data_IF_799458513598
#
_entry.id   IF_799458513598
#
_cell.length_a   1.000
_cell.length_b   1.000
_cell.length_c   1.000
_cell.angle_alpha   90.00
_cell.angle_beta   90.00
_cell.angle_gamma   90.00
#
_symmetry.space_group_name_H-M   'P 1'
#
loop_
_entity.id
_entity.type
_entity.pdbx_description
1 polymer ?
#
# COMPACT_ATOMS: atom_id res chain seq x y z
N UNK A 1 -1.42 14.12 19.14
CA UNK A 1 -1.41 15.53 18.57
C UNK A 1 -1.89 15.48 17.46
N UNK A 2 -1.01 17.13 17.01
CA UNK A 2 -1.42 17.38 15.55
C UNK A 2 -1.29 16.19 14.46
N UNK A 3 0.00 15.61 14.77
CA UNK A 3 0.81 14.91 14.15
C UNK A 3 0.22 13.61 13.98
N UNK A 4 -0.69 13.65 14.77
CA UNK A 4 -1.56 11.79 14.77
C UNK A 4 -2.20 12.31 13.79
N UNK A 5 -3.41 13.19 13.84
CA UNK A 5 -4.34 13.68 12.99
C UNK A 5 -3.94 13.92 11.45
N UNK A 6 -2.72 14.30 10.89
CA UNK A 6 -2.20 14.53 9.83
C UNK A 6 -1.75 13.33 9.40
N UNK A 7 -0.70 12.15 10.13
CA UNK A 7 -0.52 10.90 9.72
C UNK A 7 -1.92 10.36 9.16
N UNK A 8 -3.29 10.32 9.88
CA UNK A 8 -3.88 9.26 9.53
C UNK A 8 -4.21 10.11 7.94
N UNK A 9 -4.78 11.37 7.93
CA UNK A 9 -5.22 11.77 6.63
C UNK A 9 -3.97 11.46 5.43
N UNK A 10 -2.96 11.39 5.91
CA UNK A 10 -2.03 11.18 4.70
C UNK A 10 -1.92 9.34 4.72
N UNK A 11 -2.46 9.14 5.67
CA UNK A 11 -2.33 7.43 5.43
C UNK A 11 -3.49 7.20 4.45
N UNK A 12 -5.01 8.16 4.84
CA UNK A 12 -6.17 7.67 3.90
C UNK A 12 -5.78 8.06 2.43
N UNK A 13 -5.02 9.53 2.22
CA UNK A 13 -5.23 9.24 1.22
C UNK A 13 -4.19 8.89 0.48
N UNK A 14 -2.95 7.88 0.74
CA UNK A 14 -2.12 6.70 0.25
C UNK A 14 -3.21 6.14 0.05
N UNK A 15 -3.79 5.43 1.07
CA UNK A 15 -4.55 4.08 1.00
C UNK A 15 -5.36 4.20 -0.23
N UNK A 16 -6.36 5.00 -0.99
CA UNK A 16 -6.93 5.82 -1.80
C UNK A 16 -6.17 5.42 -2.90
N UNK A 17 -5.10 6.00 -2.98
CA UNK A 17 -4.37 5.99 -4.16
C UNK A 17 -3.68 5.27 -4.83
N UNK A 18 -3.19 4.20 -3.59
CA UNK A 18 -2.95 2.90 -4.00
C UNK A 18 -4.18 1.83 -4.44
N UNK A 19 -4.60 1.92 -3.80
CA UNK A 19 -6.36 0.58 -4.54
C UNK A 19 -6.14 0.88 -5.86
N UNK A 20 -6.61 2.43 -5.95
CA UNK A 20 -6.96 2.73 -7.18
C UNK A 20 -6.11 2.43 -8.16
N UNK A 21 -4.84 3.05 -8.21
CA UNK A 21 -3.57 2.28 -9.03
C UNK A 21 -3.71 0.84 -8.94
N UNK A 22 -3.65 0.14 -8.21
CA UNK A 22 -4.01 -1.41 -8.29
C UNK A 22 -4.84 -2.23 -9.26
N UNK A 23 -5.77 -1.17 -9.37
CA UNK A 23 -7.38 -1.54 -9.89
C UNK A 23 -7.19 -1.58 -11.60
N UNK A 24 -6.15 -0.26 -11.40
CA UNK A 24 -6.21 0.17 -12.99
C UNK A 24 -5.07 0.32 -13.51
N UNK A 25 -4.34 1.49 -13.18
CA UNK A 25 -3.03 2.00 -13.62
C UNK A 25 -1.93 0.98 -13.97
N UNK A 26 -1.93 0.21 -13.03
CA UNK A 26 -0.58 -0.89 -12.83
C UNK A 26 -0.82 -2.58 -13.45
N UNK A 27 -0.20 -2.82 -14.68
CA UNK A 27 -0.86 -4.05 -15.45
C UNK A 27 -0.04 -5.16 -15.85
N UNK A 28 0.75 -5.48 -14.43
CA UNK A 28 1.65 -6.29 -14.37
C UNK A 28 1.02 -7.54 -13.98
N UNK A 29 1.03 -8.61 -15.21
CA UNK A 29 0.57 -9.82 -14.61
C UNK A 29 0.59 -10.98 -13.69
N UNK A 30 1.79 -10.37 -12.97
CA UNK A 30 2.19 -11.01 -11.88
C UNK A 30 0.95 -10.37 -10.61
N UNK A 31 0.78 -9.35 -10.80
CA UNK A 31 -0.52 -8.94 -9.85
C UNK A 31 -1.57 -9.54 -9.80
N UNK A 32 -2.04 -10.26 -8.75
CA UNK A 32 -3.04 -11.07 -8.49
C UNK A 32 -4.40 -9.96 -7.83
N UNK A 33 -5.32 -11.02 -7.18
CA UNK A 33 -6.30 -10.08 -6.73
C UNK A 33 -6.03 -9.30 -5.60
N UNK A 34 -5.70 -8.40 -5.20
CA UNK A 34 -5.27 -7.70 -4.15
C UNK A 34 -5.76 -6.89 -3.55
N UNK A 35 -5.45 -6.67 -2.47
CA UNK A 35 -6.74 -5.35 -1.40
C UNK A 35 -5.84 -5.02 -0.60
N UNK A 36 -5.90 -3.56 -0.52
CA UNK A 36 -5.19 -2.74 0.32
C UNK A 36 -5.86 -2.58 1.47
N UNK A 37 -5.19 -3.01 2.97
CA UNK A 37 -6.08 -3.20 4.24
C UNK A 37 -5.94 -2.23 5.03
N UNK A 38 -4.83 -1.61 5.07
CA UNK A 38 -4.57 -0.32 5.78
C UNK A 38 -3.03 0.18 5.54
N UNK A 39 -3.15 1.50 5.91
CA UNK A 39 -2.20 1.99 5.71
C UNK A 39 -1.47 2.90 6.87
N UNK A 40 -0.41 2.52 7.33
CA UNK A 40 0.40 3.64 8.61
C UNK A 40 1.24 4.23 8.13
N UNK A 41 0.74 5.44 8.56
CA UNK A 41 2.19 6.28 8.07
C UNK A 41 2.92 6.71 9.91
N UNK A 42 4.11 7.01 9.69
CA UNK A 42 4.70 7.66 10.85
C UNK A 42 4.33 8.83 11.66
N UNK A 43 4.29 9.28 12.60
CA UNK A 43 3.98 10.85 12.50
C UNK A 43 4.73 12.01 12.25
N UNK A 44 6.40 11.63 11.74
CA UNK A 44 6.96 12.31 10.81
C UNK A 44 6.88 12.35 9.03
N UNK A 45 5.61 11.62 8.56
CA UNK A 45 5.27 11.67 7.36
C UNK A 45 6.31 10.83 6.71
N UNK A 46 7.31 10.31 7.50
CA UNK A 46 8.80 9.93 6.49
C UNK A 46 8.29 8.66 5.97
N UNK A 47 7.41 7.59 6.67
CA UNK A 47 7.75 6.44 6.51
C UNK A 47 6.11 5.84 6.07
N UNK A 48 5.84 5.00 4.99
CA UNK A 48 4.30 4.60 5.13
C UNK A 48 4.73 3.21 4.89
N UNK A 49 3.64 2.19 5.50
CA UNK A 49 3.50 1.38 4.89
C UNK A 49 2.32 0.47 4.66
N UNK A 50 2.22 0.17 3.79
CA UNK A 50 0.71 -0.50 3.16
C UNK A 50 0.78 -1.70 2.93
N UNK A 51 -0.37 -2.07 4.07
CA UNK A 51 -0.48 -3.23 4.45
C UNK A 51 -2.09 -4.38 2.91
N UNK A 52 -1.29 -5.64 2.64
CA UNK A 52 -2.54 -6.11 1.52
C UNK A 52 -2.71 -7.53 1.72
N UNK A 53 -3.56 -7.56 1.25
CA UNK A 53 -3.75 -9.24 1.24
C UNK A 53 -3.92 -9.57 -0.13
N UNK A 54 -3.57 -11.04 -0.39
CA UNK A 54 -3.86 -11.39 -1.79
C UNK A 54 -4.88 -12.54 -1.59
N UNK A 55 -5.73 -12.15 -2.50
CA UNK A 55 -6.10 -13.96 -2.79
C UNK A 55 -5.85 -14.86 -3.53
N UNK A 56 -5.49 -15.65 -3.01
CA UNK A 56 -4.95 -16.93 -4.03
C UNK A 56 -3.89 -17.43 -3.29
N UNK A 57 -3.19 -18.70 -3.21
CA UNK A 57 -2.23 -19.48 -3.29
C UNK A 57 -0.93 -18.54 -2.68
N UNK A 58 0.05 -19.30 -2.25
CA UNK A 58 1.12 -18.67 -1.26
C UNK A 58 2.32 -18.32 -2.93
N UNK A 59 2.05 -19.28 -3.87
CA UNK A 59 3.23 -18.80 -4.89
C UNK A 59 2.50 -17.40 -5.60
N UNK A 60 0.90 -17.17 -5.69
CA UNK A 60 0.64 -16.10 -6.02
C UNK A 60 0.48 -14.81 -5.24
N UNK A 61 0.68 -15.25 -3.84
CA UNK A 61 1.16 -14.30 -2.89
C UNK A 61 2.77 -13.59 -3.33
N UNK A 62 3.56 -14.24 -3.44
CA UNK A 62 4.77 -14.24 -4.23
C UNK A 62 4.48 -13.63 -5.01
N UNK A 63 4.17 -13.54 -6.10
CA UNK A 63 3.87 -12.96 -7.27
C UNK A 63 4.05 -11.68 -7.43
N UNK A 64 2.81 -11.52 -6.28
CA UNK A 64 2.30 -10.03 -6.18
C UNK A 64 3.15 -9.30 -5.81
N UNK A 65 3.94 -9.76 -4.52
CA UNK A 65 4.80 -9.05 -3.99
C UNK A 65 5.83 -8.38 -4.90
N UNK A 66 6.70 -9.38 -6.11
CA UNK A 66 7.31 -9.21 -6.86
C UNK A 66 6.46 -7.77 -7.52
N UNK A 67 5.44 -7.78 -7.76
CA UNK A 67 5.28 -7.15 -8.86
C UNK A 67 4.71 -5.62 -8.05
N UNK A 68 4.52 -5.90 -6.70
CA UNK A 68 4.80 -4.19 -6.09
C UNK A 68 5.75 -3.69 -5.78
N UNK A 69 6.99 -4.52 -5.71
CA UNK A 69 8.37 -3.98 -5.94
C UNK A 69 8.57 -3.45 -6.64
N UNK A 70 8.44 -3.86 -7.84
CA UNK A 70 8.78 -3.76 -8.78
C UNK A 70 8.11 -2.25 -9.60
N UNK A 71 6.52 -1.94 -9.05
CA UNK A 71 6.33 -0.80 -9.38
C UNK A 71 6.16 0.57 -8.24
N UNK A 72 7.07 -0.16 -6.97
CA UNK A 72 7.19 0.70 -6.04
C UNK A 72 7.45 2.29 -6.56
N UNK A 73 8.55 2.41 -7.65
CA UNK A 73 8.69 3.72 -8.18
C UNK A 73 7.69 4.40 -8.74
N UNK A 74 6.55 3.73 -9.37
CA UNK A 74 5.54 4.40 -10.26
C UNK A 74 4.34 4.42 -8.67
N UNK A 75 4.15 3.70 -7.94
CA UNK A 75 3.43 4.21 -6.81
C UNK A 75 3.58 5.33 -6.17
N UNK A 76 4.87 5.26 -5.67
CA UNK A 76 5.72 6.37 -5.44
C UNK A 76 5.49 7.41 -5.61
N UNK A 77 5.84 7.67 -6.76
CA UNK A 77 5.29 8.96 -7.82
C UNK A 77 3.78 9.57 -7.63
N UNK A 78 3.17 7.95 -7.77
CA UNK A 78 1.46 8.96 -7.83
C UNK A 78 0.99 9.05 -6.63
N UNK A 79 1.45 8.91 -5.73
CA UNK A 79 0.87 9.12 -4.11
C UNK A 79 1.90 10.52 -4.07
N UNK A 80 3.27 11.27 -4.33
CA UNK A 80 3.60 12.29 -4.12
C UNK A 80 2.53 13.06 -4.71
N UNK A 81 2.11 12.87 -6.00
CA UNK A 81 1.37 13.72 -6.65
C UNK A 81 -0.13 14.13 -6.02
N UNK A 82 -0.73 12.97 -5.57
CA UNK A 82 -1.48 12.86 -4.81
C UNK A 82 -1.84 13.47 -3.53
N UNK A 83 -0.72 13.74 -2.95
CA UNK A 83 -0.01 13.72 -1.32
C UNK A 83 -0.32 15.39 -1.95
N UNK A 84 0.69 16.23 -2.82
CA UNK A 84 1.29 17.54 -3.28
C UNK A 84 1.87 18.00 -1.56
N UNK A 85 2.34 17.36 -1.30
CA UNK A 85 3.54 17.68 -0.26
C UNK A 85 5.01 17.73 -0.65
N UNK A 86 5.96 18.13 0.19
CA UNK A 86 6.99 18.84 -0.57
C UNK A 86 7.82 17.37 -0.31
N UNK A 87 7.52 16.49 0.56
CA UNK A 87 8.58 15.03 0.25
C UNK A 87 7.78 13.86 0.90
N UNK A 88 8.02 13.12 0.12
CA UNK A 88 6.63 12.00 -0.11
C UNK A 88 7.17 10.62 1.00
N UNK A 89 6.45 10.21 1.64
CA UNK A 89 6.96 9.26 2.56
C UNK A 89 7.64 7.95 1.68
N UNK A 90 8.43 7.64 2.36
CA UNK A 90 9.01 6.25 1.83
C UNK A 90 7.85 5.01 1.96
N UNK A 91 8.11 3.99 0.91
CA UNK A 91 6.73 3.26 1.14
C UNK A 91 7.35 2.03 0.93
N UNK A 92 6.75 0.63 2.17
CA UNK A 92 6.81 -0.41 1.93
C UNK A 92 5.70 -1.02 1.94
N UNK A 93 5.49 -2.20 1.78
CA UNK A 93 4.22 -3.03 1.23
C UNK A 93 4.30 -4.29 1.99
N UNK A 94 3.51 -4.46 3.05
CA UNK A 94 3.38 -5.59 4.00
C UNK A 94 2.07 -6.67 3.97
N UNK A 95 2.54 -8.10 3.81
CA UNK A 95 1.49 -8.74 3.59
C UNK A 95 0.40 -8.43 5.05
N UNK A 96 -0.34 -8.90 4.74
CA UNK A 96 -1.44 -8.27 5.75
C UNK A 96 -1.70 -9.99 6.70
N UNK A 97 -1.58 -10.24 7.57
CA UNK A 97 -1.87 -11.70 7.90
C UNK A 97 -3.37 -11.42 8.71
N UNK A 98 -3.95 -12.30 7.80
CA UNK A 98 -5.61 -12.78 7.73
C UNK A 98 -5.87 -13.42 9.16
N UNK A 99 -6.44 -12.39 10.10
CA UNK A 99 -6.94 -13.65 10.98
C UNK A 99 -7.34 -14.76 10.78
N UNK A 100 -6.61 -15.54 11.29
CA UNK A 100 -6.82 -16.55 11.29
C UNK A 100 -7.98 -17.21 11.59
N UNK A 101 -8.35 -16.41 12.22
CA UNK A 101 -9.31 -16.76 12.98
C UNK A 101 -9.94 -17.23 11.98
N UNK A 102 -9.69 -17.05 11.04
CA UNK A 102 -10.56 -17.26 10.69
C UNK A 102 -10.39 -18.85 11.19
N UNK A 103 -10.03 -19.03 11.16
CA UNK A 103 -9.61 -20.28 11.43
C UNK A 103 -10.45 -20.58 12.76
N UNK A 104 -11.23 -20.54 13.01
CA UNK A 104 -11.39 -20.63 13.82
C UNK A 104 -11.86 -21.28 14.05
#
# INVERSE_FOLDING_TARGET
MADAARARKVADRIHETVARLLQGRIKDPRLGFVTVTDVRVTGDLQQATVFYTVYGSDEEREETAKALRSAKGLIRSEVGKALGIRLTPSLSFQLDALPTTAKT
#
